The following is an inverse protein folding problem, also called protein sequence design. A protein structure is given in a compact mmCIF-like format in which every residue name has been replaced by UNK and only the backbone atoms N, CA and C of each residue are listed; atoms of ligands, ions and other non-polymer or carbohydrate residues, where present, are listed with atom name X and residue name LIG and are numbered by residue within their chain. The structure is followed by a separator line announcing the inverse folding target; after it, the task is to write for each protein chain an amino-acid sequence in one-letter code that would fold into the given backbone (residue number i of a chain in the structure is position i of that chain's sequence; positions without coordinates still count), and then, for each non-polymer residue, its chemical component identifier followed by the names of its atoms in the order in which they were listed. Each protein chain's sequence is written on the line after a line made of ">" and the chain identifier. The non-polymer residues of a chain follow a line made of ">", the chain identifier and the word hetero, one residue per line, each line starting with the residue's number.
data_IF_909533715181
#
_entry.id   IF_909533715181
#
_cell.length_a   1.000
_cell.length_b   1.000
_cell.length_c   1.000
_cell.angle_alpha   90.00
_cell.angle_beta   90.00
_cell.angle_gamma   90.00
#
_symmetry.space_group_name_H-M   'P 1'
#
loop_
_entity.id
_entity.type
_entity.pdbx_description
1 polymer ?
#
# COMPACT_ATOMS: atom_id res chain seq x y z
N UNK A 1 -14.65 7.06 -13.61
CA UNK A 1 -13.81 7.56 -12.32
C UNK A 1 -13.12 7.04 -12.10
N UNK A 2 -11.88 6.83 -13.09
CA UNK A 2 -10.65 6.12 -12.86
C UNK A 2 -9.72 7.02 -12.92
N UNK A 3 -9.46 8.25 -12.26
CA UNK A 3 -8.50 9.42 -12.17
C UNK A 3 -7.71 9.20 -11.26
N UNK A 4 -7.02 10.51 -11.23
CA UNK A 4 -5.76 10.46 -10.32
C UNK A 4 -6.41 10.89 -8.87
N UNK A 5 -7.95 11.39 -8.97
CA UNK A 5 -8.41 12.16 -7.89
C UNK A 5 -9.10 10.68 -7.07
N UNK A 6 -9.56 9.65 -8.07
CA UNK A 6 -10.12 8.69 -7.53
C UNK A 6 -8.99 7.99 -6.49
N UNK A 7 -8.09 7.66 -6.90
CA UNK A 7 -6.71 7.20 -6.30
C UNK A 7 -6.77 7.78 -5.20
N UNK A 8 -6.00 8.88 -5.34
CA UNK A 8 -6.30 9.86 -4.37
C UNK A 8 -7.15 9.68 -3.08
N UNK A 9 -8.47 9.57 -3.39
CA UNK A 9 -9.86 9.13 -2.49
C UNK A 9 -9.25 8.31 -1.71
N UNK A 10 -9.46 6.71 -2.54
CA UNK A 10 -8.65 5.28 -2.17
C UNK A 10 -8.24 5.58 -1.24
N UNK A 11 -6.60 5.66 -1.37
CA UNK A 11 -5.15 5.97 -0.57
C UNK A 11 -5.57 6.64 0.67
N UNK A 12 -6.52 7.80 0.82
CA UNK A 12 -7.07 8.77 1.90
C UNK A 12 -7.86 8.10 2.72
N UNK A 13 -8.72 7.27 2.05
CA UNK A 13 -10.04 6.21 2.91
C UNK A 13 -9.22 4.89 3.53
N UNK A 14 -7.98 4.52 3.04
CA UNK A 14 -7.48 3.35 2.94
C UNK A 14 -6.60 4.04 4.59
N UNK A 15 -6.14 4.86 4.41
CA UNK A 15 -5.05 5.32 5.49
C UNK A 15 -5.92 5.74 6.87
N UNK A 16 -7.28 6.56 6.60
CA UNK A 16 -7.92 6.60 7.39
C UNK A 16 -8.56 5.26 8.24
N UNK A 17 -8.67 3.83 7.42
CA UNK A 17 -9.07 2.93 8.61
C UNK A 17 -7.86 2.51 9.04
N UNK A 18 -6.33 2.37 8.69
CA UNK A 18 -5.44 2.11 9.35
C UNK A 18 -5.49 2.59 10.46
N UNK A 19 -5.46 3.83 10.79
CA UNK A 19 -5.32 4.52 11.87
C UNK A 19 -6.29 4.05 12.49
N UNK A 20 -7.35 3.86 12.29
CA UNK A 20 -8.60 3.50 13.14
C UNK A 20 -8.15 2.08 13.90
N UNK A 21 -6.89 0.82 12.98
CA UNK A 21 -6.91 -0.09 13.45
C UNK A 21 -7.68 -1.03 12.17
N UNK A 22 -8.15 -0.77 11.71
CA UNK A 22 -8.96 -1.42 10.51
C UNK A 22 -7.73 -1.47 9.07
N UNK A 23 -7.09 -2.40 9.56
CA UNK A 23 -5.78 -2.67 8.48
C UNK A 23 -6.61 -3.57 7.42
N UNK A 24 -7.16 -4.39 7.25
CA UNK A 24 -8.23 -5.41 6.44
C UNK A 24 -9.17 -4.61 5.74
N UNK A 25 -9.42 -3.70 6.37
CA UNK A 25 -10.54 -2.62 5.53
C UNK A 25 -9.79 -1.88 4.60
N UNK A 26 -8.17 -1.55 4.56
CA UNK A 26 -7.97 -0.58 3.98
C UNK A 26 -7.39 -1.55 2.84
N UNK A 27 -7.20 -3.05 3.12
CA UNK A 27 -6.66 -3.60 2.05
C UNK A 27 -7.65 -3.78 1.22
N UNK A 28 -8.73 -4.35 1.47
CA UNK A 28 -10.25 -4.65 1.10
C UNK A 28 -10.25 -3.64 0.14
N UNK A 29 -10.26 -2.31 0.56
CA UNK A 29 -10.87 -1.28 -0.25
C UNK A 29 -9.66 -0.71 -1.51
N UNK A 30 -8.16 -0.98 -1.04
CA UNK A 30 -7.14 -0.57 -2.03
C UNK A 30 -7.24 -1.61 -3.15
N UNK A 31 -7.46 -3.01 -2.68
CA UNK A 31 -7.59 -4.01 -3.40
C UNK A 31 -8.87 -4.24 -4.85
N UNK A 32 -9.81 -3.39 -4.07
CA UNK A 32 -11.44 -3.82 -4.78
C UNK A 32 -11.61 -2.20 -5.82
N UNK A 33 -10.56 -1.27 -5.75
CA UNK A 33 -10.46 -0.16 -5.96
C UNK A 33 -10.43 -0.22 -8.23
N UNK A 34 -10.75 0.54 -8.70
CA UNK A 34 -10.86 0.52 -10.15
C UNK A 34 -9.16 0.64 -11.09
N UNK A 35 -8.31 1.74 -9.50
CA UNK A 35 -7.36 2.08 -9.96
C UNK A 35 -6.35 0.99 -8.88
N UNK A 36 -6.14 0.01 -9.03
CA UNK A 36 -5.58 -0.72 -8.05
C UNK A 36 -4.05 -0.75 -8.82
N UNK A 37 -3.82 -0.86 -10.05
CA UNK A 37 -2.49 -0.76 -10.93
C UNK A 37 -1.60 0.92 -10.63
N UNK A 38 -2.46 1.71 -10.01
CA UNK A 38 -2.03 3.01 -9.50
C UNK A 38 -1.14 3.13 -8.63
N UNK A 39 0.29 3.70 -8.67
CA UNK A 39 1.68 3.75 -8.13
C UNK A 39 1.05 3.99 -6.59
N UNK A 40 0.65 4.81 -6.79
CA UNK A 40 0.05 5.76 -5.10
C UNK A 40 -0.89 4.59 -4.57
N UNK A 41 -1.76 4.15 -5.19
CA UNK A 41 -2.52 2.68 -4.69
C UNK A 41 -1.60 1.69 -4.09
N UNK A 42 -0.69 1.15 -4.84
CA UNK A 42 -0.08 0.00 -4.81
C UNK A 42 0.80 0.18 -3.64
N UNK A 43 1.46 1.62 -4.21
CA UNK A 43 2.64 1.75 -2.19
C UNK A 43 1.03 1.59 -0.88
N UNK A 44 0.14 2.38 -1.00
CA UNK A 44 -0.85 2.32 0.22
C UNK A 44 -0.87 0.74 0.49
N UNK A 45 -1.22 -0.13 -0.81
CA UNK A 45 -1.55 -1.60 -0.52
C UNK A 45 -0.36 -2.10 -0.06
N UNK A 46 0.66 -1.54 -0.17
CA UNK A 46 2.08 -2.35 0.10
C UNK A 46 2.33 -2.20 1.57
N UNK A 47 2.10 -1.07 1.86
CA UNK A 47 1.78 -0.15 3.74
C UNK A 47 1.45 -1.28 4.54
N UNK A 48 -0.11 -1.44 3.71
CA UNK A 48 -0.90 -1.92 4.24
C UNK A 48 -0.85 -3.22 4.84
N UNK A 49 -0.38 -4.25 3.86
CA UNK A 49 0.13 -5.55 4.14
C UNK A 49 1.05 -5.67 5.32
N UNK A 50 2.48 -4.44 5.16
CA UNK A 50 2.95 -4.96 6.15
C UNK A 50 2.59 -4.67 7.45
N UNK A 51 1.35 -3.78 7.53
CA UNK A 51 0.73 -3.76 9.03
C UNK A 51 0.24 -4.70 9.31
N UNK A 52 -0.37 -5.58 8.44
CA UNK A 52 -0.92 -6.44 8.51
C UNK A 52 0.41 -7.80 8.96
N UNK A 53 0.99 -7.32 8.58
CA UNK A 53 2.37 -8.64 9.29
C UNK A 53 2.63 -9.31 7.89
N UNK A 54 1.99 -9.39 6.77
CA UNK A 54 1.84 -9.69 5.59
C UNK A 54 3.34 -9.15 4.75
N UNK A 55 4.33 -9.77 5.14
CA UNK A 55 5.93 -9.72 4.79
C UNK A 55 6.04 -9.68 3.48
N UNK A 56 6.06 -10.72 2.83
CA UNK A 56 6.30 -10.98 1.57
C UNK A 56 5.52 -10.60 0.64
N UNK A 57 4.12 -10.50 1.05
CA UNK A 57 3.22 -9.73 0.17
C UNK A 57 3.14 -8.30 -0.13
N UNK A 58 3.76 -7.52 1.31
CA UNK A 58 4.23 -6.19 0.97
C UNK A 58 5.31 -6.50 -0.09
N UNK A 59 6.42 -6.71 0.47
CA UNK A 59 7.29 -6.50 -0.58
C UNK A 59 7.22 -6.74 -2.27
N UNK A 60 6.37 -7.99 -2.40
CA UNK A 60 5.98 -7.76 -3.97
C UNK A 60 5.08 -6.68 -4.36
N UNK A 61 4.20 -5.97 -3.42
CA UNK A 61 3.27 -5.02 -3.76
C UNK A 61 4.14 -3.85 -3.53
N UNK A 62 4.99 -3.61 -3.07
CA UNK A 62 5.57 -2.32 -3.13
C UNK A 62 6.33 -2.20 -4.20
N UNK A 63 7.42 -3.63 -4.60
CA UNK A 63 8.18 -3.53 -5.33
C UNK A 63 7.79 -3.02 -7.04
N UNK A 64 6.29 -3.71 -6.78
CA UNK A 64 5.66 -2.94 -8.60
C UNK A 64 5.40 -1.99 -8.05
N UNK A 65 5.18 -1.23 -7.38
CA UNK A 65 4.44 0.67 -6.58
C UNK A 65 6.02 0.97 -7.42
N UNK A 66 7.00 0.75 -6.83
CA UNK A 66 8.12 1.49 -7.16
C UNK A 66 8.58 1.17 -8.86
N UNK A 67 8.23 0.18 -9.49
CA UNK A 67 8.32 -0.02 -10.73
C UNK A 67 7.48 1.04 -11.48
N UNK A 68 6.14 1.37 -11.17
CA UNK A 68 4.75 2.20 -11.70
C UNK A 68 5.34 3.64 -11.05
N UNK A 69 6.07 3.57 -10.34
CA UNK A 69 7.22 5.50 -10.50
C UNK A 69 6.82 6.06 -8.46
N UNK A 70 6.59 5.29 -7.57
CA UNK A 70 6.14 5.50 -6.66
C UNK A 70 7.64 5.68 -6.31
N UNK A 71 7.96 6.64 -5.66
CA UNK A 71 8.91 6.81 -5.03
C UNK A 71 8.83 7.00 -3.58
N UNK A 72 8.22 6.72 -2.73
CA UNK A 72 7.98 6.80 -1.71
C UNK A 72 7.71 4.95 -1.34
N UNK A 73 7.67 3.69 -2.01
CA UNK A 73 7.67 2.87 -2.47
C UNK A 73 9.32 2.10 -2.03
N UNK A 74 10.60 3.35 -2.71
CA UNK A 74 11.19 2.54 -2.38
C UNK A 74 11.94 2.56 -0.54
N UNK A 75 11.17 3.79 -0.05
CA UNK A 75 11.41 4.21 1.31
C UNK A 75 10.78 3.00 2.16
N UNK A 76 9.53 2.75 1.94
CA UNK A 76 8.86 1.76 2.07
C UNK A 76 9.52 0.38 2.44
N UNK A 77 9.65 -0.39 1.31
CA UNK A 77 10.64 -1.12 0.98
C UNK A 77 12.07 -1.78 1.93
N UNK A 78 12.44 -0.08 1.89
CA UNK A 78 13.90 -0.07 2.99
C UNK A 78 13.27 -0.63 4.39
N UNK A 79 11.99 0.30 4.64
CA UNK A 79 11.62 0.16 6.19
C UNK A 79 11.29 -1.37 6.32
N UNK A 80 10.83 -2.14 5.09
CA UNK A 80 10.41 -3.38 5.49
C UNK A 80 11.42 -4.39 5.52
N UNK A 81 12.45 -4.21 4.73
CA UNK A 81 13.85 -4.54 4.93
C UNK A 81 13.99 -4.87 6.33
N UNK A 82 13.97 -3.28 7.04
CA UNK A 82 14.45 -3.44 8.11
C UNK A 82 13.94 -3.91 9.47
N UNK A 83 12.51 -4.33 9.19
CA UNK A 83 11.31 -4.61 10.06
C UNK A 83 11.53 -6.53 10.01
N UNK A 84 11.59 -6.71 8.75
CA UNK A 84 11.79 -8.44 8.70
C UNK A 84 13.20 -8.92 8.78
N UNK A 85 14.28 -7.96 8.32
CA UNK A 85 15.53 -8.16 10.12
C UNK A 85 15.41 -8.69 10.94
N UNK A 86 14.71 -8.04 11.52
CA UNK A 86 14.84 -7.78 12.95
C UNK A 86 13.35 -8.88 13.45
N UNK A 87 13.22 -10.23 12.38
CA UNK A 87 12.28 -10.76 13.09
C UNK A 87 13.02 -12.27 13.31
#
# INVERSE_FOLDING_TARGET
>A
CTYPANAAAVVNGACVKMEQGDVKGAIDLLEGCEVKDDASVLNALGVACARDKQYDKAKEILERALKAGSMEAQKNLEQLAGVVADL
#
